data_IF_317757408466
#
_entry.id   IF_317757408466
#
_cell.length_a   1.000
_cell.length_b   1.000
_cell.length_c   1.000
_cell.angle_alpha   90.00
_cell.angle_beta   90.00
_cell.angle_gamma   90.00
#
_symmetry.space_group_name_H-M   'P 1'
#
loop_
_entity.id
_entity.type
_entity.pdbx_description
1 polymer ?
#
# COMPACT_ATOMS: atom_id res chain seq x y z
N UNK A 1 13.66 27.46 -27.85
CA UNK A 1 13.34 26.13 -27.46
C UNK A 1 13.29 25.57 -28.42
N UNK A 2 14.46 24.32 -29.09
CA UNK A 2 14.67 23.57 -30.40
C UNK A 2 13.54 22.65 -30.46
N UNK A 3 12.65 22.10 -29.59
CA UNK A 3 11.89 21.20 -29.74
C UNK A 3 12.24 19.80 -29.53
N UNK A 4 13.76 19.56 -28.74
CA UNK A 4 14.21 18.07 -28.78
C UNK A 4 14.05 17.70 -27.82
N UNK A 5 13.59 16.46 -27.23
CA UNK A 5 13.65 16.10 -25.97
C UNK A 5 14.67 15.95 -25.15
N UNK A 6 14.93 16.09 -23.90
CA UNK A 6 16.03 16.23 -23.09
C UNK A 6 15.56 14.94 -22.52
N UNK A 7 14.67 14.25 -22.75
CA UNK A 7 14.62 12.64 -22.30
C UNK A 7 13.56 11.80 -22.70
N UNK A 8 14.04 10.82 -23.51
CA UNK A 8 13.24 9.76 -24.16
C UNK A 8 12.28 9.29 -23.56
N UNK A 9 11.19 8.87 -23.96
CA UNK A 9 10.49 8.10 -23.45
C UNK A 9 10.61 6.34 -22.65
N UNK A 10 11.16 6.52 -21.64
CA UNK A 10 11.41 5.22 -21.01
C UNK A 10 10.07 4.23 -21.03
N UNK A 11 9.94 2.61 -21.58
CA UNK A 11 9.38 1.85 -21.49
C UNK A 11 8.97 1.35 -20.17
N UNK A 12 7.63 1.25 -19.98
CA UNK A 12 7.30 0.78 -18.43
C UNK A 12 7.58 -0.61 -18.04
N UNK A 13 9.03 -0.70 -17.67
CA UNK A 13 9.41 -1.66 -16.85
C UNK A 13 8.47 -2.62 -16.09
N UNK A 14 8.21 -3.88 -15.74
CA UNK A 14 7.51 -4.46 -14.52
C UNK A 14 8.41 -3.85 -13.38
N UNK A 15 8.12 -3.56 -12.38
CA UNK A 15 8.59 -3.15 -10.83
C UNK A 15 8.76 -4.51 -10.19
N UNK A 16 10.02 -4.16 -10.01
CA UNK A 16 10.87 -5.56 -9.01
C UNK A 16 10.61 -5.38 -7.27
N UNK A 17 9.69 -4.23 -6.73
CA UNK A 17 9.16 -4.09 -5.46
C UNK A 17 7.83 -2.94 -5.91
N UNK A 18 6.69 -3.26 -5.10
CA UNK A 18 5.64 -2.33 -5.17
C UNK A 18 5.54 -1.74 -3.36
N UNK A 19 5.37 -1.04 -3.43
CA UNK A 19 5.19 -0.14 -2.16
C UNK A 19 4.11 0.81 -2.11
N UNK A 20 3.78 1.04 -0.36
CA UNK A 20 2.47 1.97 -0.45
C UNK A 20 2.93 2.56 1.33
N UNK A 21 3.35 3.82 1.27
CA UNK A 21 3.60 4.06 2.71
C UNK A 21 3.23 5.42 2.60
N UNK A 22 3.11 5.77 3.61
CA UNK A 22 2.08 7.54 4.07
C UNK A 22 2.76 7.80 5.82
N UNK A 23 2.70 9.17 5.41
CA UNK A 23 3.28 9.83 6.74
C UNK A 23 1.56 10.19 7.07
N UNK A 24 0.86 9.62 8.29
CA UNK A 24 0.38 10.16 8.72
C UNK A 24 -0.12 11.69 8.88
N UNK A 25 -1.39 11.95 8.99
CA UNK A 25 -1.88 13.42 9.20
C UNK A 25 -1.76 14.49 10.38
N UNK A 26 -1.51 13.54 11.51
CA UNK A 26 -1.07 13.80 13.34
C UNK A 26 -0.54 12.08 13.62
N UNK A 27 -0.15 12.41 14.77
CA UNK A 27 1.05 10.90 15.93
C UNK A 27 -0.43 10.28 15.96
N UNK A 28 -0.11 9.06 15.84
CA UNK A 28 -0.94 7.85 16.29
C UNK A 28 -0.55 7.42 17.58
N UNK A 29 -1.05 6.99 18.56
CA UNK A 29 -0.49 6.30 19.54
C UNK A 29 -1.22 4.88 19.53
N UNK A 30 -2.73 4.86 19.28
CA UNK A 30 -3.41 3.90 19.77
C UNK A 30 -3.08 2.51 18.43
N UNK A 31 -2.94 0.90 18.69
CA UNK A 31 -2.62 0.58 18.09
C UNK A 31 -3.67 -0.03 17.01
N UNK A 32 -5.17 0.43 17.34
CA UNK A 32 -6.02 0.12 16.16
C UNK A 32 -6.51 0.87 15.49
N UNK A 33 -6.22 2.36 15.63
CA UNK A 33 -5.85 3.22 14.78
C UNK A 33 -4.79 3.10 13.44
N UNK A 34 -3.90 3.35 14.11
CA UNK A 34 -2.69 2.32 13.11
C UNK A 34 -2.56 0.84 12.62
N UNK A 35 -3.49 0.13 12.71
CA UNK A 35 -4.18 -1.11 12.52
C UNK A 35 -4.77 -1.07 11.07
N UNK A 36 -6.01 -0.61 11.11
CA UNK A 36 -6.55 0.10 9.66
C UNK A 36 -5.82 0.79 8.97
N UNK A 37 -4.54 1.69 9.48
CA UNK A 37 -4.39 2.22 8.28
C UNK A 37 -3.19 1.04 7.58
N UNK A 38 -2.35 0.63 8.38
CA UNK A 38 -1.74 -0.40 7.79
C UNK A 38 -2.66 -1.74 7.28
N UNK A 39 -3.90 -1.87 7.50
CA UNK A 39 -4.78 -3.03 6.64
C UNK A 39 -5.21 -2.33 5.17
N UNK A 40 -5.16 -1.00 4.97
CA UNK A 40 -5.59 -0.40 4.22
C UNK A 40 -4.52 -0.06 2.97
N UNK A 41 -3.25 -0.13 3.42
CA UNK A 41 -1.59 -0.25 2.70
C UNK A 41 -1.89 -1.33 2.31
N UNK A 42 -1.85 -2.62 2.60
CA UNK A 42 -1.82 -3.99 2.31
C UNK A 42 -2.75 -4.41 1.56
N UNK A 43 -4.25 -3.45 1.40
CA UNK A 43 -5.04 -3.81 0.24
C UNK A 43 -4.72 -2.96 -0.78
N UNK A 44 -4.27 -1.45 -0.67
CA UNK A 44 -3.46 -1.19 -1.67
C UNK A 44 -2.33 -1.32 -3.04
N UNK A 45 -1.52 -1.97 -1.69
CA UNK A 45 -0.43 -3.06 -2.15
C UNK A 45 -0.90 -4.20 -3.24
N UNK A 46 -1.92 -4.72 -2.45
CA UNK A 46 -2.06 -5.84 -3.26
C UNK A 46 -2.95 -5.79 -4.23
N UNK A 47 -3.63 -4.78 -4.18
CA UNK A 47 -4.29 -4.28 -5.66
C UNK A 47 -3.22 -3.91 -6.36
N UNK A 48 -2.34 -3.34 -6.20
CA UNK A 48 -1.52 -2.45 -7.29
C UNK A 48 -0.28 -4.01 -7.81
N UNK A 49 -0.33 -5.13 -7.00
CA UNK A 49 0.47 -6.41 -7.64
C UNK A 49 -0.68 -7.66 -8.61
N UNK A 50 -1.97 -6.95 -8.35
CA UNK A 50 -2.92 -7.53 -9.53
C UNK A 50 -2.67 -6.69 -10.55
N UNK A 51 -2.72 -5.68 -10.42
CA UNK A 51 -2.76 -4.99 -11.92
C UNK A 51 -1.64 -4.98 -12.81
N UNK A 52 -0.41 -5.66 -12.08
CA UNK A 52 1.13 -6.07 -13.07
C UNK A 52 1.15 -7.25 -13.10
N UNK A 53 0.00 -8.14 -12.81
CA UNK A 53 -0.28 -9.79 -12.75
C UNK A 53 0.90 -9.74 -12.20
N UNK A 54 0.98 -9.96 -11.27
CA UNK A 54 2.47 -10.19 -10.19
C UNK A 54 1.76 -10.64 -8.54
N UNK A 55 2.62 -11.86 -8.14
CA UNK A 55 2.63 -12.26 -6.89
C UNK A 55 3.96 -11.60 -6.08
N UNK A 56 3.74 -11.98 -4.77
CA UNK A 56 4.75 -11.50 -3.88
C UNK A 56 5.06 -13.12 -2.97
N UNK A 57 6.15 -13.02 -2.36
CA UNK A 57 7.00 -13.32 -1.40
C UNK A 57 7.17 -13.04 0.28
N UNK A 58 7.43 -11.12 0.01
CA UNK A 58 7.83 -11.12 1.19
C UNK A 58 7.73 -9.85 1.06
N UNK A 59 6.56 -9.65 2.04
CA UNK A 59 5.74 -8.03 2.53
C UNK A 59 6.81 -7.76 3.78
N UNK A 60 7.31 -6.70 3.34
CA UNK A 60 8.05 -5.70 4.74
C UNK A 60 7.26 -4.67 5.31
N UNK A 61 6.91 -4.48 6.70
CA UNK A 61 6.07 -3.71 7.45
C UNK A 61 7.35 -2.93 8.08
N UNK A 62 6.92 -1.70 7.91
CA UNK A 62 7.70 -0.79 9.08
C UNK A 62 6.66 0.73 9.89
N UNK A 63 7.41 1.06 10.37
CA UNK A 63 6.47 1.82 11.74
C UNK A 63 7.36 2.79 12.49
N UNK A 64 7.77 3.99 12.34
CA UNK A 64 8.39 5.00 12.22
C UNK A 64 7.73 6.28 13.30
N UNK A 65 8.17 6.71 14.46
CA UNK A 65 8.20 8.30 15.27
C UNK A 65 8.21 9.29 14.21
N UNK A 66 8.20 10.27 14.49
CA UNK A 66 8.09 12.11 13.93
C UNK A 66 9.50 12.19 14.09
N UNK A 67 10.94 11.97 13.52
CA UNK A 67 12.37 11.94 13.58
C UNK A 67 12.90 14.00 13.85
N UNK A 68 11.95 14.23 13.68
CA UNK A 68 11.92 15.87 13.35
C UNK A 68 11.51 16.50 15.08
N UNK A 69 10.85 15.31 15.93
CA UNK A 69 10.12 15.69 17.21
C UNK A 69 11.78 15.17 17.68
N UNK A 70 12.25 15.91 18.45
CA UNK A 70 13.43 15.74 19.45
C UNK A 70 12.76 15.76 20.62
N UNK A 71 12.12 16.06 21.12
CA UNK A 71 11.16 16.47 22.26
C UNK A 71 10.20 15.33 22.83
N UNK A 72 10.21 14.35 21.85
CA UNK A 72 9.99 13.17 21.90
C UNK A 72 10.57 11.59 21.93
N UNK A 73 9.80 10.23 22.37
CA UNK A 73 10.68 9.06 22.50
C UNK A 73 10.97 8.88 20.73
N UNK A 74 12.03 8.39 20.31
CA UNK A 74 12.73 7.59 19.00
C UNK A 74 12.33 6.60 18.89
N UNK A 75 11.39 6.48 18.03
CA UNK A 75 11.41 5.08 17.66
C UNK A 75 11.22 4.44 15.76
N UNK A 76 12.04 3.65 15.37
CA UNK A 76 11.94 3.47 13.75
C UNK A 76 12.66 1.95 13.63
N UNK A 77 11.14 1.06 13.31
CA UNK A 77 11.23 -0.02 13.03
C UNK A 77 10.79 -1.00 12.06
N UNK A 78 11.12 -2.27 11.42
CA UNK A 78 10.38 -2.89 10.44
C UNK A 78 10.79 -4.58 10.75
N UNK A 79 9.86 -5.18 10.10
CA UNK A 79 9.75 -5.98 9.96
C UNK A 79 9.81 -6.87 8.52
N UNK A 80 10.23 -7.99 8.29
CA UNK A 80 9.83 -8.82 7.36
C UNK A 80 9.73 -10.11 7.43
N UNK A 81 8.28 -9.99 6.68
CA UNK A 81 7.32 -11.26 6.66
C UNK A 81 7.24 -12.14 5.75
N UNK A 82 7.70 -13.33 5.66
CA UNK A 82 7.40 -14.45 4.62
C UNK A 82 6.42 -15.02 4.46
N UNK A 83 6.17 -14.38 3.22
CA UNK A 83 4.71 -15.52 2.86
C UNK A 83 4.53 -16.95 2.98
N UNK A 84 3.66 -17.77 3.10
CA UNK A 84 3.50 -19.32 2.87
C UNK A 84 3.65 -19.64 1.32
N UNK A 85 3.50 -18.82 0.55
CA UNK A 85 2.92 -19.32 -0.21
C UNK A 85 3.09 -17.83 -1.37
N UNK A 86 3.35 -18.23 -2.90
CA UNK A 86 3.94 -16.66 -3.53
C UNK A 86 1.61 -16.24 -4.09
N UNK A 87 1.70 -14.90 -3.42
CA UNK A 87 -0.05 -14.43 -3.11
C UNK A 87 -0.12 -13.51 -4.20
N UNK A 88 -1.18 -12.54 -4.16
CA UNK A 88 -1.31 -11.17 -4.53
C UNK A 88 -2.74 -10.94 -3.79
N UNK A 89 -3.30 -12.22 -2.72
CA UNK A 89 -4.34 -11.94 -2.20
C UNK A 89 -4.45 -10.59 -0.88
N UNK A 90 -5.15 -9.75 -1.08
CA UNK A 90 -5.61 -9.19 -0.14
C UNK A 90 -5.60 -9.70 1.93
N UNK A 91 -6.33 -10.53 1.56
CA UNK A 91 -6.40 -11.29 3.25
C UNK A 91 -4.99 -11.81 3.58
N UNK A 92 -4.23 -12.53 2.89
CA UNK A 92 -3.41 -12.93 3.34
C UNK A 92 -2.20 -12.12 3.04
N UNK A 93 -1.88 -11.14 2.47
CA UNK A 93 -0.73 -10.06 3.16
C UNK A 93 -1.49 -9.17 4.33
N UNK A 94 -2.92 -8.09 4.35
CA UNK A 94 -3.31 -8.22 5.36
C UNK A 94 -2.73 -8.74 6.46
N UNK A 95 -3.23 -10.19 7.23
CA UNK A 95 -2.97 -11.41 7.98
C UNK A 95 -1.33 -10.89 8.21
N UNK A 96 -0.69 -11.66 7.61
CA UNK A 96 0.52 -11.51 7.67
C UNK A 96 1.15 -9.74 7.99
N UNK A 97 0.58 -8.60 7.27
CA UNK A 97 1.02 -7.33 8.05
C UNK A 97 0.61 -7.08 9.09
N UNK A 98 -0.98 -7.87 9.59
CA UNK A 98 -1.09 -7.78 11.16
C UNK A 98 -0.47 -8.61 11.53
N UNK A 99 0.08 -9.86 11.79
CA UNK A 99 1.14 -10.65 12.66
C UNK A 99 2.62 -9.53 13.16
N UNK A 100 2.50 -8.46 11.57
CA UNK A 100 4.20 -8.36 11.71
C UNK A 100 3.96 -6.60 12.40
N UNK A 101 2.87 -6.34 12.55
CA UNK A 101 2.18 -5.69 13.17
C UNK A 101 2.33 -5.14 14.72
N UNK A 102 1.87 -6.80 15.07
CA UNK A 102 1.87 -6.74 16.34
C UNK A 102 3.07 -6.59 16.95
N UNK A 103 3.99 -7.58 16.01
CA UNK A 103 5.56 -7.59 16.94
C UNK A 103 6.26 -6.49 16.74
N UNK A 104 5.92 -5.27 16.06
CA UNK A 104 7.01 -4.27 16.16
C UNK A 104 6.22 -2.83 17.14
N UNK A 105 4.82 -2.86 17.02
CA UNK A 105 4.29 -1.78 17.58
C UNK A 105 4.83 -2.18 19.38
N UNK A 106 5.10 -0.63 19.81
CA UNK A 106 5.30 -0.52 21.19
C UNK A 106 4.39 0.60 21.58
N UNK A 107 3.65 0.39 22.35
CA UNK A 107 3.09 1.63 23.63
C UNK A 107 4.04 2.39 24.04
N UNK A 108 3.59 3.89 24.51
CA UNK A 108 4.25 4.82 24.54
C UNK A 108 5.22 5.71 23.84
N UNK A 109 4.30 5.32 22.11
CA UNK A 109 5.18 6.25 21.03
C UNK A 109 4.60 6.69 20.29
N UNK A 110 5.01 7.86 19.64
CA UNK A 110 3.92 8.60 18.56
C UNK A 110 4.38 8.31 17.56
N UNK A 111 3.22 7.12 16.61
CA UNK A 111 4.16 6.79 15.24
C UNK A 111 3.64 8.03 14.38
N UNK A 112 4.18 8.74 13.54
CA UNK A 112 3.91 9.76 12.68
C UNK A 112 3.77 9.07 10.75
N UNK A 113 4.77 7.53 10.83
CA UNK A 113 4.97 7.11 9.13
C UNK A 113 4.56 5.41 9.34
N UNK A 114 3.67 4.89 8.35
CA UNK A 114 3.99 3.53 8.27
C UNK A 114 4.04 3.00 6.90
N UNK A 115 4.54 2.03 6.66
CA UNK A 115 4.43 1.65 5.17
C UNK A 115 4.08 -0.03 4.79
N UNK A 116 3.87 -0.76 3.66
CA UNK A 116 4.03 -2.18 3.51
C UNK A 116 4.66 -2.10 2.01
N UNK A 117 6.09 -2.64 2.20
CA UNK A 117 6.91 -2.70 0.87
C UNK A 117 6.83 -4.40 0.32
N UNK A 118 6.27 -4.73 -0.69
CA UNK A 118 6.40 -5.89 -1.29
C UNK A 118 7.03 -6.69 -2.27
N UNK A 119 8.19 -7.76 -1.87
CA UNK A 119 9.53 -7.94 -2.72
C UNK A 119 9.28 -9.27 -2.71
N UNK A 120 10.14 -9.95 -3.87
CA UNK A 120 10.29 -10.79 -4.68
C UNK A 120 8.97 -11.14 -5.46
N UNK A 121 9.11 -10.40 -6.37
CA UNK A 121 7.78 -10.27 -7.00
C UNK A 121 8.15 -11.21 -7.99
N UNK A 122 7.14 -12.35 -8.59
CA UNK A 122 6.98 -13.00 -9.49
C UNK A 122 5.67 -13.06 -10.14
N UNK A 123 5.64 -13.76 -11.87
CA UNK A 123 4.45 -13.54 -12.47
C UNK A 123 3.29 -14.26 -12.25
N UNK A 124 2.13 -13.81 -11.66
CA UNK A 124 1.08 -14.44 -11.69
C UNK A 124 0.45 -15.85 -12.37
N UNK A 125 0.90 -15.93 -13.53
CA UNK A 125 1.17 -17.10 -14.46
C UNK A 125 2.23 -18.12 -14.00
N UNK A 126 3.44 -17.93 -12.94
CA UNK A 126 4.26 -19.40 -12.55
C UNK A 126 4.35 -19.08 -11.14
N UNK A 127 3.20 -19.22 -10.54
CA UNK A 127 3.06 -19.97 -9.19
C UNK A 127 3.57 -21.19 -9.04
N UNK A 128 4.32 -21.31 -8.07
CA UNK A 128 5.24 -22.26 -7.60
C UNK A 128 4.30 -23.30 -6.40
N UNK A 129 3.37 -24.41 -6.65
CA UNK A 129 2.57 -24.87 -5.97
C UNK A 129 3.41 -25.26 -5.03
N UNK A 130 3.32 -25.55 -3.88
CA UNK A 130 3.63 -25.91 -2.44
C UNK A 130 3.13 -27.42 -2.45
N UNK A 131 4.23 -27.93 -1.30
CA UNK A 131 3.73 -29.10 -1.50
C UNK A 131 2.56 -29.70 0.34
N UNK A 132 2.63 -28.61 0.54
CA UNK A 132 1.90 -28.53 1.86
C UNK A 132 1.18 -27.40 2.30
N UNK A 133 1.28 -26.08 1.38
CA UNK A 133 0.69 -24.99 1.72
C UNK A 133 0.30 -24.36 0.24
N UNK A 134 -1.23 -24.15 -0.13
CA UNK A 134 -1.06 -23.43 -1.40
C UNK A 134 -2.58 -22.89 -0.90
N UNK A 135 -2.42 -21.61 -1.98
CA UNK A 135 -3.50 -20.51 -1.97
C UNK A 135 -4.65 -21.25 -1.93
N UNK A 136 -5.99 -20.53 -1.35
CA UNK A 136 -7.12 -21.17 -1.46
C UNK A 136 -7.98 -20.46 -2.95
N UNK A 137 -8.19 -21.62 -4.15
CA UNK A 137 -8.66 -21.12 -5.69
C UNK A 137 -9.43 -19.73 -5.50
N UNK A 138 -10.63 -19.80 -4.38
CA UNK A 138 -11.72 -19.18 -4.50
C UNK A 138 -10.68 -17.91 -4.31
N UNK A 139 -10.14 -17.51 -3.42
CA UNK A 139 -9.39 -16.20 -3.21
C UNK A 139 -9.23 -15.82 -4.76
N UNK A 140 -8.74 -15.83 -5.69
CA UNK A 140 -8.72 -15.23 -7.05
C UNK A 140 -9.74 -14.83 -7.23
N UNK A 141 -10.53 -15.41 -7.67
CA UNK A 141 -11.60 -15.11 -8.21
C UNK A 141 -12.85 -13.85 -7.39
N UNK A 142 -12.42 -14.12 -5.90
CA UNK A 142 -13.43 -12.93 -4.93
C UNK A 142 -12.38 -11.65 -5.34
N UNK A 143 -10.95 -12.11 -5.43
CA UNK A 143 -10.02 -10.35 -5.35
C UNK A 143 -10.27 -9.97 -7.12
N UNK A 144 -10.51 -10.65 -8.22
CA UNK A 144 -11.32 -10.31 -9.19
C UNK A 144 -12.46 -9.69 -9.22
N UNK A 145 -13.80 -10.22 -8.46
CA UNK A 145 -14.47 -9.74 -8.44
C UNK A 145 -14.35 -8.18 -7.61
N UNK A 146 -13.88 -8.23 -6.45
CA UNK A 146 -14.05 -6.53 -5.55
C UNK A 146 -13.40 -5.92 -6.05
N UNK A 147 -11.95 -6.33 -6.98
CA UNK A 147 -11.50 -5.48 -8.06
C UNK A 147 -12.56 -4.19 -9.12
N UNK A 148 -13.12 -5.45 -9.79
CA UNK A 148 -14.09 -4.90 -10.82
C UNK A 148 -14.98 -4.13 -10.18
N UNK A 149 -15.66 -4.55 -9.12
CA UNK A 149 -16.84 -3.47 -7.94
C UNK A 149 -16.70 -1.99 -7.97
N UNK A 150 -15.10 -2.17 -7.57
CA UNK A 150 -14.41 -0.71 -6.94
C UNK A 150 -13.80 -0.41 -8.28
N UNK A 151 -13.69 -0.37 -9.21
CA UNK A 151 -13.00 -0.05 -10.46
C UNK A 151 -14.44 0.89 -10.99
N UNK A 152 -15.63 0.64 -10.74
CA UNK A 152 -17.27 0.75 -11.00
C UNK A 152 -17.54 1.78 -10.24
N UNK A 153 -17.40 1.63 -8.87
CA UNK A 153 -17.95 2.24 -8.06
C UNK A 153 -17.21 2.54 -6.59
N UNK A 154 -15.91 3.29 -7.11
CA UNK A 154 -15.42 4.06 -6.40
C UNK A 154 -14.79 3.63 -5.37
N UNK A 155 -13.95 2.35 -4.67
CA UNK A 155 -14.07 1.64 -3.49
C UNK A 155 -15.15 1.37 -2.52
N UNK A 156 -16.16 1.24 -2.75
CA UNK A 156 -17.20 0.78 -2.11
C UNK A 156 -17.53 -0.58 -1.64
N UNK A 157 -16.61 -1.75 -1.64
CA UNK A 157 -16.34 -2.77 -1.01
C UNK A 157 -14.72 -3.18 -0.35
N UNK A 158 -15.28 -2.83 0.83
CA UNK A 158 -13.87 -2.80 1.33
C UNK A 158 -13.28 -3.87 2.48
N UNK A 159 -12.25 -4.53 3.08
CA UNK A 159 -12.53 -5.53 4.36
C UNK A 159 -12.73 -5.03 5.15
N UNK A 160 -13.11 -5.61 6.27
CA UNK A 160 -13.77 -5.52 7.48
C UNK A 160 -12.06 -4.63 8.48
N UNK A 161 -11.15 -4.97 8.08
CA UNK A 161 -10.36 -4.37 8.67
C UNK A 161 -9.34 -3.04 8.61
N UNK A 162 -10.17 -2.72 7.23
CA UNK A 162 -10.07 -1.18 6.68
C UNK A 162 -10.77 -0.17 7.56
N UNK A 163 -10.09 0.71 7.37
CA UNK A 163 -10.79 2.36 7.68
C UNK A 163 -11.85 2.31 6.68
N UNK A 164 -12.93 2.06 7.05
CA UNK A 164 -14.21 1.81 6.37
C UNK A 164 -15.22 3.31 6.23
N UNK A 165 -14.47 3.93 7.83
CA UNK A 165 -15.75 5.76 7.58
C UNK A 165 -14.94 6.37 6.45
N UNK A 166 -13.82 6.32 5.98
CA UNK A 166 -12.95 6.95 4.92
C UNK A 166 -12.73 8.47 6.19
N UNK A 167 -12.48 8.19 7.09
CA UNK A 167 -12.35 9.76 8.08
C UNK A 167 -10.66 10.14 7.48
N UNK A 168 -10.01 9.34 7.11
CA UNK A 168 -8.39 10.74 7.44
C UNK A 168 -8.26 10.13 5.78
N UNK A 169 -8.02 11.40 5.28
CA UNK A 169 -7.70 11.61 3.99
C UNK A 169 -6.02 12.62 4.09
N UNK A 170 -5.76 12.23 3.20
CA UNK A 170 -4.91 13.14 3.03
C UNK A 170 -4.81 14.19 2.84
N UNK A 171 -4.47 15.55 3.47
CA UNK A 171 -4.96 16.70 3.46
C UNK A 171 -4.37 17.23 2.41
N UNK A 172 -5.23 17.82 1.31
CA UNK A 172 -5.25 18.53 0.34
C UNK A 172 -5.81 20.13 0.19
N UNK A 173 -5.53 20.81 0.95
CA UNK A 173 -5.89 22.29 0.82
C UNK A 173 -5.54 23.36 0.51
N UNK A 174 -3.96 22.87 -0.31
CA UNK A 174 -3.46 23.94 -1.45
C UNK A 174 -2.87 23.09 -2.31
N UNK A 175 -4.11 22.80 -3.45
CA UNK A 175 -3.31 22.34 -4.91
C UNK A 175 -3.25 23.19 -5.65
N UNK A 176 -1.96 23.44 -6.18
CA UNK A 176 -1.97 23.89 -7.88
C UNK A 176 -3.02 23.65 -8.81
N UNK A 177 -3.34 24.75 -9.26
CA UNK A 177 -3.32 24.61 -10.66
C UNK A 177 -3.36 23.47 -11.54
N UNK A 178 -4.22 23.30 -12.46
CA UNK A 178 -3.80 21.76 -13.48
C UNK A 178 -3.67 22.19 -14.59
N UNK A 179 -3.23 23.39 -15.20
CA UNK A 179 -2.65 23.72 -16.25
C UNK A 179 -2.52 22.90 -17.53
N UNK A 180 -2.02 21.62 -17.55
CA UNK A 180 -2.19 20.64 -18.37
C UNK A 180 -3.21 19.85 -18.41
N UNK A 181 -3.96 19.38 -17.49
CA UNK A 181 -5.17 18.64 -17.58
C UNK A 181 -6.17 19.43 -17.61
N UNK A 182 -6.76 20.46 -16.84
CA UNK A 182 -7.93 21.11 -16.94
C UNK A 182 -8.01 22.58 -17.55
N UNK A 183 -8.52 22.46 -18.99
CA UNK A 183 -8.81 23.74 -19.45
C UNK A 183 -9.24 24.93 -18.81
N UNK A 184 -9.78 24.62 -17.73
CA UNK A 184 -10.87 25.86 -16.77
C UNK A 184 -9.77 26.62 -16.17
N UNK A 185 -9.09 26.07 -15.61
CA UNK A 185 -7.40 26.50 -15.02
C UNK A 185 -6.25 27.00 -15.61
N UNK A 186 -6.49 27.27 -17.18
CA UNK A 186 -5.40 27.48 -18.07
C UNK A 186 -5.15 28.97 -17.55
N UNK A 187 -3.92 29.88 -18.05
CA UNK A 187 -3.78 31.25 -17.77
C UNK A 187 -4.32 31.62 -18.47
N UNK A 188 -5.66 32.78 -18.47
CA UNK A 188 -5.96 33.66 -19.59
C UNK A 188 -4.81 34.68 -19.85
N UNK A 189 -4.38 35.11 -20.81
CA UNK A 189 -3.27 36.07 -21.44
C UNK A 189 -3.95 37.33 -22.10
#
# INVERSE_FOLDING_TARGET
LSGIPTLDLEEVAVKKNIAVTRSFEKMYTDLEDIRERVATYASKVSLKLRKQNSCCQIAYLFLHTNKHREDLPQYATGISIRMPFETNSTMVITNAAMTGLKRIYREGYQYKKAGIIVMGLTPDTHKQLGLFYNEDPRHKVLMQTIDRLNKNCFDQVKFGAQDLSKVWKMQQNHLSKRYTTRLNELIEV
#
